data_IF_602329084597
#
_entry.id   IF_602329084597
#
_cell.length_a   1.000
_cell.length_b   1.000
_cell.length_c   1.000
_cell.angle_alpha   90.00
_cell.angle_beta   90.00
_cell.angle_gamma   90.00
#
_symmetry.space_group_name_H-M   'P 1'
#
loop_
_entity.id
_entity.type
_entity.pdbx_description
1 polymer ?
#
# COMPACT_ATOMS: atom_id res chain seq x y z
N UNK A 1 11.12 -10.43 13.72
CA UNK A 1 10.79 -10.76 13.08
C UNK A 1 9.49 -11.65 13.01
N UNK A 2 8.26 -10.71 13.27
CA UNK A 2 7.07 -11.49 13.93
C UNK A 2 5.87 -11.07 13.12
N UNK A 3 5.62 -10.05 12.28
CA UNK A 3 4.45 -9.97 11.46
C UNK A 3 4.37 -11.15 10.44
N UNK A 4 5.47 -12.28 10.08
CA UNK A 4 4.99 -12.59 8.66
C UNK A 4 4.63 -13.65 9.50
N UNK A 5 4.88 -13.93 11.05
CA UNK A 5 4.14 -15.26 11.73
C UNK A 5 2.66 -15.01 11.84
N UNK A 6 2.58 -13.58 12.61
CA UNK A 6 0.72 -13.26 12.59
C UNK A 6 0.42 -13.51 11.07
N UNK A 7 0.61 -12.95 9.88
CA UNK A 7 0.10 -12.97 8.74
C UNK A 7 -0.14 -14.26 8.69
N UNK A 8 0.71 -15.46 8.81
CA UNK A 8 0.87 -16.35 8.47
C UNK A 8 -0.40 -17.79 9.17
N UNK A 9 -0.34 -16.92 10.45
CA UNK A 9 -1.64 -17.56 11.47
C UNK A 9 -2.67 -16.81 11.28
N UNK A 10 -3.03 -15.64 10.28
CA UNK A 10 -4.36 -15.09 10.47
C UNK A 10 -4.67 -15.53 8.89
N UNK A 11 -3.34 -15.98 7.90
CA UNK A 11 -4.03 -16.81 7.34
C UNK A 11 -4.49 -18.18 6.71
N UNK A 12 -3.93 -18.74 7.78
CA UNK A 12 -4.89 -20.55 8.70
C UNK A 12 -5.98 -20.29 9.04
N UNK A 13 -6.69 -19.29 9.46
CA UNK A 13 -8.00 -19.19 10.19
C UNK A 13 -9.12 -18.81 8.63
N UNK A 14 -8.56 -18.01 7.59
CA UNK A 14 -9.47 -17.18 6.52
C UNK A 14 -9.90 -17.53 5.20
N UNK A 15 -10.87 -18.08 4.24
CA UNK A 15 -10.63 -18.67 3.12
C UNK A 15 -9.87 -17.56 2.13
N UNK A 16 -9.78 -16.28 2.30
CA UNK A 16 -8.98 -15.81 1.68
C UNK A 16 -8.15 -15.03 2.33
N UNK A 17 -7.12 -15.40 2.19
CA UNK A 17 -5.50 -15.70 2.90
C UNK A 17 -4.83 -13.97 1.98
N UNK A 18 -4.49 -13.31 3.09
CA UNK A 18 -3.34 -12.17 2.66
C UNK A 18 -2.00 -11.98 2.09
N UNK A 19 -2.05 -11.76 0.78
CA UNK A 19 -0.47 -11.79 0.37
C UNK A 19 -0.23 -10.27 0.48
N UNK A 20 0.53 -9.77 1.39
CA UNK A 20 0.90 -8.77 2.10
C UNK A 20 2.51 -8.23 1.43
N UNK A 21 3.03 -7.57 0.74
CA UNK A 21 4.27 -7.16 -0.06
C UNK A 21 4.47 -6.04 0.50
N UNK A 22 6.00 -6.17 0.65
CA UNK A 22 6.62 -4.67 1.11
C UNK A 22 7.09 -3.76 -0.04
N UNK A 23 6.71 -2.39 0.33
CA UNK A 23 6.64 -1.34 -0.56
C UNK A 23 7.87 -1.73 -1.68
N UNK A 24 8.71 -1.86 -1.52
CA UNK A 24 10.33 -2.24 -3.08
C UNK A 24 9.01 -3.25 -3.98
N UNK A 25 8.48 -4.35 -3.42
CA UNK A 25 7.75 -5.33 -4.40
C UNK A 25 6.40 -5.06 -5.08
N UNK A 26 6.00 -3.37 -4.21
CA UNK A 26 4.91 -2.92 -4.85
C UNK A 26 5.06 -2.36 -5.98
N UNK A 27 6.56 -1.56 -5.61
CA UNK A 27 7.49 -0.46 -6.85
C UNK A 27 7.87 -1.31 -7.65
N UNK A 28 8.67 -2.65 -7.74
CA UNK A 28 8.90 -3.42 -8.93
C UNK A 28 7.21 -3.70 -9.98
N UNK A 29 6.38 -3.31 -9.45
CA UNK A 29 5.19 -3.77 -10.13
C UNK A 29 4.81 -2.31 -11.46
N UNK A 30 5.83 -1.36 -11.17
CA UNK A 30 6.08 -0.34 -12.01
C UNK A 30 7.08 -0.28 -12.98
N UNK A 31 7.90 -1.32 -12.82
CA UNK A 31 8.38 -1.79 -13.66
C UNK A 31 8.49 -1.56 -15.13
N UNK A 32 9.17 -0.37 -16.14
CA UNK A 32 8.65 -0.32 -17.39
C UNK A 32 7.38 0.60 -17.50
N UNK A 33 7.25 0.92 -16.99
CA UNK A 33 6.05 2.02 -16.48
C UNK A 33 6.63 3.76 -15.94
N UNK A 34 5.94 4.72 -16.51
CA UNK A 34 6.34 6.20 -16.07
C UNK A 34 5.58 6.64 -15.27
N UNK A 35 6.20 6.33 -13.95
CA UNK A 35 5.85 6.24 -12.82
C UNK A 35 5.70 8.40 -12.78
N UNK A 36 4.68 8.30 -12.61
CA UNK A 36 3.74 9.58 -11.86
C UNK A 36 4.24 10.14 -10.69
N UNK A 37 4.62 11.32 -10.56
CA UNK A 37 4.56 11.88 -9.23
C UNK A 37 3.49 12.18 -8.32
N UNK A 38 3.66 11.13 -6.87
CA UNK A 38 4.94 11.63 -6.23
C UNK A 38 5.85 9.85 -6.14
N UNK A 39 5.19 8.87 -7.06
CA UNK A 39 5.27 7.70 -7.37
C UNK A 39 4.69 6.48 -6.29
N UNK A 40 5.47 5.92 -5.99
CA UNK A 40 4.97 4.89 -4.60
C UNK A 40 5.13 5.70 -3.59
N UNK A 41 4.02 5.90 -2.89
CA UNK A 41 3.81 6.46 -1.08
C UNK A 41 2.70 5.71 -0.87
N UNK A 42 2.44 5.97 0.62
CA UNK A 42 1.54 5.49 1.19
C UNK A 42 -0.08 6.45 0.89
N UNK A 43 -1.19 5.79 0.44
CA UNK A 43 -2.30 5.93 -0.17
C UNK A 43 -2.79 7.50 0.52
N UNK A 44 -2.68 7.38 1.71
CA UNK A 44 -3.06 9.04 1.96
C UNK A 44 -2.19 10.17 1.57
N UNK A 45 -1.11 9.91 1.07
CA UNK A 45 -0.35 11.07 0.51
C UNK A 45 -0.23 10.85 -0.71
N UNK A 46 -0.53 10.21 -1.44
CA UNK A 46 -0.93 10.21 -2.79
C UNK A 46 -1.99 11.62 -3.59
N UNK A 47 -1.38 12.41 -3.66
CA UNK A 47 -2.59 13.90 -4.32
C UNK A 47 -3.59 13.56 -3.14
N UNK A 48 -3.61 13.61 -2.06
CA UNK A 48 -4.87 14.11 -1.45
C UNK A 48 -5.64 15.13 -1.98
N UNK A 49 -6.85 15.17 -1.66
CA UNK A 49 -7.62 16.12 -1.82
C UNK A 49 -7.55 17.50 -0.65
N UNK A 50 -7.60 18.73 -0.71
CA UNK A 50 -7.36 19.75 0.40
C UNK A 50 -8.79 19.55 1.57
N UNK A 51 -9.64 18.87 1.27
CA UNK A 51 -10.65 18.21 2.65
C UNK A 51 -10.67 17.09 2.55
N UNK A 52 -10.23 16.21 3.69
CA UNK A 52 -9.56 15.04 4.25
C UNK A 52 -10.60 15.08 5.09
N UNK A 53 -11.72 13.61 4.57
CA UNK A 53 -12.95 13.61 5.75
C UNK A 53 -12.62 12.54 6.44
N UNK A 54 -11.54 12.50 6.18
CA UNK A 54 -10.98 11.07 7.48
C UNK A 54 -10.57 11.69 8.62
N UNK A 55 -9.93 11.03 10.03
CA UNK A 55 -9.32 11.56 10.93
C UNK A 55 -7.99 11.09 10.79
N UNK A 56 -7.13 11.93 11.55
CA UNK A 56 -5.95 11.23 11.63
C UNK A 56 -5.58 9.82 12.55
N UNK A 57 -6.91 9.46 13.00
CA UNK A 57 -6.30 7.79 13.54
C UNK A 57 -6.86 6.96 12.44
N UNK A 58 -8.09 7.54 11.35
CA UNK A 58 -7.57 6.48 9.82
C UNK A 58 -6.46 6.47 9.11
N UNK A 59 -6.15 7.85 8.97
CA UNK A 59 -4.54 7.83 8.23
C UNK A 59 -3.83 6.65 9.04
N UNK A 60 -3.18 6.99 10.28
CA UNK A 60 -2.31 5.70 10.57
C UNK A 60 -3.14 4.18 10.69
N UNK A 61 -4.41 4.06 10.45
CA UNK A 61 -4.47 2.68 10.16
C UNK A 61 -4.14 2.16 8.83
N UNK A 62 -3.96 2.91 7.83
CA UNK A 62 -3.83 2.90 6.48
C UNK A 62 -2.64 2.96 6.01
N UNK A 63 -1.66 3.80 6.80
CA UNK A 63 -0.35 4.05 6.40
C UNK A 63 0.53 3.18 5.83
N UNK A 64 0.22 2.03 6.30
CA UNK A 64 1.15 0.58 5.28
C UNK A 64 0.42 0.29 4.44
N UNK A 65 -0.57 0.87 3.77
CA UNK A 65 -1.21 0.57 2.06
C UNK A 65 -0.18 1.56 1.39
N UNK A 66 0.41 1.10 0.60
CA UNK A 66 1.24 1.73 0.07
C UNK A 66 0.71 1.65 -1.96
N UNK A 67 0.61 2.30 -2.78
CA UNK A 67 0.32 2.98 -4.49
C UNK A 67 1.10 3.60 -4.99
N UNK A 68 0.89 3.58 -5.91
CA UNK A 68 1.48 5.01 -7.11
C UNK A 68 0.50 4.15 -8.56
N UNK A 69 0.53 5.50 -9.23
CA UNK A 69 0.46 5.74 -10.77
C UNK A 69 1.48 5.25 -11.95
N UNK A 70 1.68 4.59 -12.78
CA UNK A 70 2.65 4.12 -13.76
C UNK A 70 1.55 4.99 -15.08
N UNK A 71 2.35 5.67 -16.16
CA UNK A 71 1.98 5.94 -17.36
C UNK A 71 2.30 4.59 -18.26
N UNK A 72 1.92 3.69 -19.45
CA UNK A 72 2.54 2.99 -20.45
C UNK A 72 3.01 4.11 -21.33
N UNK A 73 4.33 3.86 -21.87
CA UNK A 73 5.17 4.56 -22.55
C UNK A 73 4.16 4.17 -24.16
#
# INVERSE_FOLDING_TARGET
MEWRALQARYNRSVPFPYHLRSPKQIAGYFDNLDLVAPGVVPLTSWRPDTCFPYTHEWDALVADLVGGVGRKP
#
